data_IF_752432865994
#
_entry.id   IF_752432865994
#
_cell.length_a   1.000
_cell.length_b   1.000
_cell.length_c   1.000
_cell.angle_alpha   90.00
_cell.angle_beta   90.00
_cell.angle_gamma   90.00
#
_symmetry.space_group_name_H-M   'P 1'
#
loop_
_entity.id
_entity.type
_entity.pdbx_description
1 polymer ?
#
# COMPACT_ATOMS: atom_id res chain seq x y z
N UNK A 1 -19.87 -8.45 15.09
CA UNK A 1 -19.96 -8.69 13.17
C UNK A 1 -19.02 -8.50 12.77
N UNK A 2 -17.92 -9.13 12.37
CA UNK A 2 -16.86 -8.37 11.92
C UNK A 2 -16.97 -8.85 9.86
N UNK A 3 -18.40 -9.10 9.77
CA UNK A 3 -18.46 -9.20 8.18
C UNK A 3 -18.70 -7.82 7.93
N UNK A 4 -19.16 -6.74 8.58
CA UNK A 4 -19.73 -5.59 7.86
C UNK A 4 -18.48 -4.68 7.69
N UNK A 5 -16.97 -5.01 8.00
CA UNK A 5 -15.93 -4.41 7.96
C UNK A 5 -15.20 -4.29 6.60
N UNK A 6 -15.30 -3.22 5.67
CA UNK A 6 -14.55 -3.49 4.48
C UNK A 6 -13.53 -2.87 4.82
N UNK A 7 -12.27 -3.66 4.34
CA UNK A 7 -10.49 -3.79 4.39
C UNK A 7 -10.23 -3.10 2.71
N UNK A 8 -9.61 -1.87 3.16
CA UNK A 8 -8.81 -1.56 1.60
C UNK A 8 -7.74 -0.73 2.20
N UNK A 9 -6.60 -1.02 1.09
CA UNK A 9 -5.26 -0.34 1.50
C UNK A 9 -5.32 0.24 0.27
N UNK A 10 -4.21 0.94 0.49
CA UNK A 10 -3.40 2.25 -1.08
C UNK A 10 -1.98 1.78 -0.54
N UNK A 11 -1.12 1.32 -2.09
CA UNK A 11 -0.18 2.11 -2.16
C UNK A 11 0.43 2.41 -3.17
N UNK A 12 1.67 3.02 -3.62
CA UNK A 12 1.96 4.14 -4.26
C UNK A 12 2.85 4.03 -4.64
N UNK A 13 3.40 3.25 -6.10
CA UNK A 13 4.12 2.41 -6.46
C UNK A 13 4.55 3.98 -7.76
N UNK A 14 5.51 4.00 -7.35
CA UNK A 14 6.57 5.51 -8.05
C UNK A 14 5.27 6.20 -8.74
N UNK A 15 4.35 6.79 -8.35
CA UNK A 15 3.32 7.63 -8.57
C UNK A 15 3.62 8.82 -8.94
N UNK A 16 4.20 9.68 -10.15
CA UNK A 16 4.80 10.95 -9.94
C UNK A 16 3.17 11.92 -9.77
N UNK A 17 2.78 12.39 -8.68
CA UNK A 17 1.90 13.64 -8.04
C UNK A 17 2.66 14.72 -7.68
N UNK A 18 2.06 15.83 -7.52
CA UNK A 18 1.81 17.11 -6.78
C UNK A 18 1.74 17.00 -5.28
N UNK A 19 2.99 17.39 -4.20
CA UNK A 19 2.61 17.03 -3.23
C UNK A 19 2.75 15.46 -2.32
N UNK A 20 2.78 15.39 -1.35
CA UNK A 20 2.61 14.31 -0.58
C UNK A 20 4.38 13.80 -0.70
N UNK A 21 5.11 14.50 -0.84
CA UNK A 21 6.29 13.72 -0.74
C UNK A 21 7.83 14.57 0.17
N UNK A 22 8.65 13.78 0.93
CA UNK A 22 9.56 14.16 1.54
C UNK A 22 10.81 15.18 0.64
N UNK A 23 10.87 14.85 -0.62
CA UNK A 23 11.93 15.33 -1.16
C UNK A 23 11.05 16.61 -2.34
N UNK A 24 11.31 17.51 -2.34
CA UNK A 24 10.98 18.68 -3.26
C UNK A 24 11.74 18.19 -4.51
N UNK A 25 10.83 18.17 -5.36
CA UNK A 25 11.02 18.41 -6.78
C UNK A 25 10.60 20.08 -7.34
N UNK A 26 11.10 21.01 -8.27
CA UNK A 26 10.75 22.12 -8.35
C UNK A 26 9.31 21.58 -10.00
N UNK A 27 9.87 20.35 -10.79
CA UNK A 27 9.12 20.14 -11.30
C UNK A 27 8.48 18.79 -11.46
N UNK A 28 7.04 18.86 -12.48
CA UNK A 28 6.58 17.08 -11.69
C UNK A 28 7.65 16.11 -13.09
N UNK A 29 8.33 17.04 -14.33
CA UNK A 29 9.29 16.50 -14.93
C UNK A 29 10.12 16.04 -14.06
N UNK A 30 11.49 16.62 -13.62
CA UNK A 30 12.27 16.43 -12.34
C UNK A 30 11.46 15.21 -11.87
N UNK A 31 10.32 15.18 -10.66
CA UNK A 31 9.94 14.18 -9.71
C UNK A 31 9.80 12.86 -10.78
N UNK A 32 8.80 13.20 -11.96
CA UNK A 32 9.26 12.09 -13.16
C UNK A 32 10.34 11.65 -13.55
N UNK A 33 11.12 12.20 -13.82
CA UNK A 33 12.40 11.63 -14.08
C UNK A 33 12.95 11.09 -12.88
N UNK A 34 12.99 11.24 -11.48
CA UNK A 34 13.33 10.16 -10.47
C UNK A 34 12.66 9.79 -10.16
N UNK A 35 11.76 9.35 -10.38
CA UNK A 35 10.54 8.33 -9.67
C UNK A 35 10.53 6.84 -11.10
N UNK A 36 11.42 7.59 -12.34
CA UNK A 36 11.52 6.66 -13.45
C UNK A 36 12.72 6.42 -13.61
N UNK A 37 13.78 6.56 -12.69
CA UNK A 37 14.96 6.43 -13.22
C UNK A 37 15.12 4.92 -13.26
N UNK A 38 15.85 4.18 -14.64
CA UNK A 38 15.84 2.73 -14.56
C UNK A 38 16.26 2.07 -13.49
N UNK A 39 17.40 2.45 -12.90
CA UNK A 39 17.89 1.53 -11.27
C UNK A 39 17.02 1.63 -10.07
N UNK A 40 16.22 2.78 -10.22
CA UNK A 40 15.40 2.81 -8.86
C UNK A 40 14.29 2.22 -9.44
N UNK A 41 13.25 1.78 -10.48
CA UNK A 41 12.43 0.77 -10.94
C UNK A 41 12.58 -0.19 -10.82
N UNK A 42 14.21 -0.68 -11.65
CA UNK A 42 14.69 -2.32 -11.11
C UNK A 42 14.23 -2.58 -9.66
N UNK A 43 15.01 -1.87 -8.81
CA UNK A 43 15.13 -2.37 -7.41
C UNK A 43 13.67 -2.54 -6.39
N UNK A 44 12.74 -0.84 -6.77
CA UNK A 44 11.80 -0.94 -6.76
C UNK A 44 10.21 -2.03 -6.62
N UNK A 45 10.77 -2.40 -8.08
CA UNK A 45 9.55 -3.45 -8.86
C UNK A 45 10.27 -5.20 -8.51
N UNK A 46 11.89 -4.82 -7.87
CA UNK A 46 12.46 -6.44 -7.15
C UNK A 46 11.88 -6.07 -5.89
N UNK A 47 12.03 -4.97 -4.87
CA UNK A 47 10.90 -5.12 -3.29
C UNK A 47 9.55 -5.57 -3.95
N UNK A 48 8.65 -5.07 -4.54
CA UNK A 48 7.26 -5.27 -5.23
C UNK A 48 6.71 -6.61 -5.20
N UNK A 49 8.14 -7.01 -5.85
CA UNK A 49 7.69 -8.61 -6.55
C UNK A 49 7.85 -9.75 -5.16
N UNK A 50 9.11 -9.39 -4.63
CA UNK A 50 9.53 -10.80 -3.22
C UNK A 50 9.03 -10.08 -1.62
N UNK A 51 8.47 -8.59 -1.87
CA UNK A 51 8.26 -8.53 -0.19
C UNK A 51 7.57 -8.24 -0.03
N UNK A 52 6.40 -6.76 -1.31
CA UNK A 52 5.08 -6.70 -1.33
C UNK A 52 3.92 -7.37 -1.59
N UNK A 53 4.17 -8.31 -2.53
CA UNK A 53 3.43 -9.35 -3.37
C UNK A 53 3.17 -10.35 -2.53
N UNK A 54 4.04 -11.27 -1.76
CA UNK A 54 4.15 -12.57 -1.04
C UNK A 54 2.82 -12.50 0.11
N UNK A 55 3.34 -11.11 0.73
CA UNK A 55 1.94 -11.50 2.09
C UNK A 55 0.88 -11.06 1.25
N UNK A 56 0.68 -10.45 0.17
CA UNK A 56 -0.71 -9.75 -0.38
C UNK A 56 -1.63 -11.62 -0.54
N UNK A 57 -0.73 -11.87 -1.53
CA UNK A 57 -1.36 -13.65 -1.86
C UNK A 57 -1.66 -14.25 -1.02
N UNK A 58 -0.87 -14.43 0.78
CA UNK A 58 -1.27 -15.75 1.58
C UNK A 58 -1.73 -15.00 2.63
N UNK A 59 -2.37 -13.74 2.95
CA UNK A 59 -3.55 -13.45 3.38
C UNK A 59 -4.39 -14.29 3.97
N UNK A 60 -4.65 -14.09 5.17
CA UNK A 60 -5.66 -15.48 5.94
C UNK A 60 -7.09 -15.41 5.22
N UNK A 61 -6.96 -13.94 5.25
CA UNK A 61 -8.59 -13.20 5.24
C UNK A 61 -8.75 -12.61 3.80
N UNK A 62 -9.35 -13.25 2.84
CA UNK A 62 -8.62 -12.74 1.26
C UNK A 62 -9.87 -11.70 0.85
N UNK A 63 -10.81 -11.35 1.98
CA UNK A 63 -11.78 -10.09 1.64
C UNK A 63 -11.47 -8.89 1.76
N UNK A 64 -10.38 -8.13 0.85
CA UNK A 64 -9.50 -6.95 0.74
C UNK A 64 -9.39 -6.62 -0.36
N UNK A 65 -9.33 -5.13 -0.16
CA UNK A 65 -8.59 -4.84 -1.44
C UNK A 65 -7.30 -4.12 -1.74
N UNK A 66 -6.22 -4.31 -2.37
CA UNK A 66 -5.58 -3.20 -2.28
C UNK A 66 -5.16 -2.99 -3.72
N UNK A 67 -5.82 -1.29 -3.39
CA UNK A 67 -5.67 -0.76 -4.99
C UNK A 67 -3.76 0.15 -4.88
N UNK A 68 -3.27 -0.28 -6.55
CA UNK A 68 -1.84 0.12 -6.37
C UNK A 68 -2.12 1.50 -7.15
N UNK A 69 -1.62 2.40 -7.00
CA UNK A 69 -1.73 3.53 -7.81
C UNK A 69 -0.25 3.93 -8.85
N UNK A 70 -0.60 4.26 -9.82
CA UNK A 70 0.69 3.66 -10.87
C UNK A 70 -0.14 4.81 -12.07
N UNK A 71 1.32 5.53 -12.13
CA UNK A 71 1.17 6.84 -13.27
C UNK A 71 1.19 5.84 -14.98
N UNK A 72 0.11 6.67 -15.67
CA UNK A 72 -0.58 6.20 -17.17
C UNK A 72 0.48 6.14 -17.56
N UNK A 73 1.46 7.15 -17.70
CA UNK A 73 3.18 6.76 -18.48
C UNK A 73 4.17 5.71 -17.82
N UNK A 74 3.61 5.03 -17.50
CA UNK A 74 4.47 3.91 -15.95
C UNK A 74 5.31 3.05 -16.88
N UNK A 75 6.48 3.07 -17.28
CA UNK A 75 7.35 2.76 -18.53
C UNK A 75 7.38 1.20 -18.73
N UNK A 76 7.84 0.73 -19.77
CA UNK A 76 7.93 -0.26 -19.38
C UNK A 76 9.78 -0.88 -19.89
N UNK A 77 10.24 -1.74 -19.45
CA UNK A 77 9.71 -3.50 -19.15
C UNK A 77 8.68 -3.27 -17.40
N UNK A 78 8.96 -2.19 -16.89
CA UNK A 78 8.35 -2.24 -15.08
C UNK A 78 7.00 -2.42 -15.28
N UNK A 79 6.28 -1.44 -16.10
CA UNK A 79 4.82 -1.87 -16.57
C UNK A 79 4.36 -3.41 -16.58
N UNK A 80 5.34 -4.09 -17.56
CA UNK A 80 4.72 -5.41 -17.75
C UNK A 80 5.27 -6.46 -16.71
N UNK A 81 6.19 -6.24 -15.92
CA UNK A 81 6.41 -7.22 -14.73
C UNK A 81 5.86 -6.50 -13.26
N UNK A 82 4.77 -5.20 -13.51
CA UNK A 82 3.72 -5.04 -12.27
C UNK A 82 2.55 -5.93 -12.30
N UNK A 83 2.47 -5.89 -13.84
CA UNK A 83 0.78 -6.18 -14.10
C UNK A 83 1.17 -7.76 -13.97
N UNK A 84 1.99 -8.37 -14.24
CA UNK A 84 2.29 -9.93 -14.57
C UNK A 84 2.63 -10.34 -13.04
N UNK A 85 2.64 -9.45 -12.21
CA UNK A 85 3.11 -9.85 -10.54
C UNK A 85 1.87 -9.57 -9.91
N UNK A 86 1.05 -8.96 -10.52
CA UNK A 86 -0.31 -9.20 -9.65
C UNK A 86 -1.84 -10.04 -10.40
N UNK A 87 -1.68 -10.68 -11.70
CA UNK A 87 -2.25 -11.27 -12.69
C UNK A 87 -2.95 -12.36 -11.34
N UNK A 88 -2.26 -13.17 -10.56
CA UNK A 88 -2.98 -14.06 -10.10
C UNK A 88 -3.31 -13.72 -8.17
N UNK A 89 -3.65 -12.28 -8.06
CA UNK A 89 -3.95 -11.87 -6.55
C UNK A 89 -5.05 -11.10 -7.05
N UNK A 90 -6.14 -11.38 -7.46
CA UNK A 90 -7.41 -10.14 -7.60
C UNK A 90 -7.40 -9.31 -6.48
N UNK A 91 -7.18 -9.34 -5.43
CA UNK A 91 -7.58 -8.19 -4.21
C UNK A 91 -6.42 -6.99 -5.13
N UNK A 92 -5.53 -7.44 -5.43
CA UNK A 92 -4.44 -6.27 -5.83
C UNK A 92 -5.52 -5.54 -7.46
N UNK A 93 -5.24 -4.23 -7.06
CA UNK A 93 -6.26 -3.46 -8.02
C UNK A 93 -4.80 -2.25 -8.56
N UNK A 94 -4.62 -2.17 -10.01
CA UNK A 94 -3.89 -1.74 -10.66
C UNK A 94 -4.67 -0.39 -11.29
N UNK A 95 -4.43 1.03 -10.42
CA UNK A 95 -4.99 2.26 -10.91
C UNK A 95 -3.91 2.83 -11.76
N UNK A 96 -4.12 2.68 -12.74
CA UNK A 96 -3.48 3.99 -14.10
C UNK A 96 -3.85 5.10 -13.73
N UNK A 97 -3.54 6.15 -13.89
CA UNK A 97 -3.71 7.49 -13.22
C UNK A 97 -2.75 8.70 -13.71
N UNK A 98 -3.33 9.40 -14.00
CA UNK A 98 -2.53 10.96 -14.78
C UNK A 98 -1.88 11.81 -13.68
N UNK A 99 -0.85 11.99 -13.60
CA UNK A 99 -0.48 12.93 -12.01
C UNK A 99 -1.25 14.06 -12.07
N UNK A 100 -1.45 14.02 -10.66
CA UNK A 100 -2.12 15.51 -10.17
C UNK A 100 -1.64 15.81 -8.74
N UNK A 101 -2.89 16.20 -7.94
CA UNK A 101 -2.90 16.72 -6.86
C UNK A 101 -3.23 14.90 -5.59
N UNK A 102 -1.86 14.84 -5.16
CA UNK A 102 -1.91 13.70 -4.48
C UNK A 102 -2.83 12.95 -3.52
N UNK A 103 -3.94 14.32 -2.43
CA UNK A 103 -4.71 14.00 -1.39
C UNK A 103 -5.97 13.37 -2.56
N UNK A 104 -6.33 14.54 -3.69
CA UNK A 104 -7.38 13.94 -3.68
C UNK A 104 -7.26 12.80 -5.34
N UNK A 105 -6.25 12.36 -5.56
CA UNK A 105 -5.98 11.18 -6.23
C UNK A 105 -6.48 9.97 -5.49
N UNK A 106 -5.48 9.75 -4.05
CA UNK A 106 -5.54 9.25 -3.03
C UNK A 106 -7.11 9.09 -2.55
N UNK A 107 -7.75 9.90 -2.56
CA UNK A 107 -9.14 9.80 -2.04
C UNK A 107 -10.07 9.26 -2.72
N UNK A 108 -9.90 9.90 -4.11
CA UNK A 108 -10.86 9.37 -5.07
C UNK A 108 -10.72 7.66 -5.44
N UNK A 109 -9.70 7.49 -4.99
CA UNK A 109 -9.28 5.84 -5.68
C UNK A 109 -10.08 4.98 -4.32
N UNK A 110 -9.74 5.03 -2.97
CA UNK A 110 -10.50 5.05 -1.96
C UNK A 110 -11.81 4.73 -1.95
N UNK A 111 -12.22 6.16 -2.23
CA UNK A 111 -13.60 6.37 -2.13
C UNK A 111 -14.56 5.81 -3.54
N UNK A 112 -13.64 5.74 -4.78
CA UNK A 112 -14.47 5.13 -5.24
C UNK A 112 -14.77 3.08 -5.24
N UNK A 113 -13.47 2.64 -4.26
CA UNK A 113 -13.44 1.54 -3.98
C UNK A 113 -14.31 1.03 -3.12
N UNK A 114 -14.92 2.26 -2.09
CA UNK A 114 -16.05 1.94 -1.28
C UNK A 114 -17.55 0.79 -1.77
N UNK A 115 -17.20 -0.07 -0.40
CA UNK A 115 -18.88 -0.69 -0.42
C UNK A 115 -19.60 -0.01 -0.19
N UNK A 116 -20.81 0.52 -0.81
CA UNK A 116 -22.34 0.71 0.32
C UNK A 116 -22.95 -0.20 1.01
N UNK A 117 -22.63 -1.37 0.95
CA UNK A 117 -22.99 -2.34 1.86
C UNK A 117 -22.43 -2.65 3.03
N UNK A 118 -21.54 -1.88 3.18
CA UNK A 118 -20.41 -2.09 4.49
C UNK A 118 -20.39 -0.82 5.21
N UNK A 119 -20.93 -1.43 6.33
CA UNK A 119 -20.88 -0.35 7.16
C UNK A 119 -19.71 1.02 7.86
N UNK A 120 -18.96 0.07 7.71
CA UNK A 120 -17.42 0.35 8.51
C UNK A 120 -16.41 -0.07 7.37
N UNK A 121 -15.31 1.28 6.89
CA UNK A 121 -14.25 0.91 6.23
C UNK A 121 -12.93 1.19 6.90
N UNK A 122 -12.01 -0.21 7.11
CA UNK A 122 -10.74 0.15 7.67
C UNK A 122 -9.35 0.60 6.41
N UNK A 123 -9.06 1.59 6.50
CA UNK A 123 -7.93 1.97 5.66
C UNK A 123 -6.49 1.92 6.00
N UNK A 124 -5.83 1.39 5.58
CA UNK A 124 -4.32 1.36 5.68
C UNK A 124 -3.79 1.75 4.45
N UNK A 125 -2.13 2.14 4.58
CA UNK A 125 -1.16 2.94 3.47
C UNK A 125 -0.06 1.44 3.55
N UNK A 126 0.25 1.14 2.58
CA UNK A 126 1.47 0.43 2.53
C UNK A 126 2.49 1.11 1.60
N UNK A 127 3.42 0.99 1.94
CA UNK A 127 4.65 1.50 0.66
C UNK A 127 4.93 -0.08 -0.36
N UNK A 128 5.40 0.45 -1.58
CA UNK A 128 5.50 -0.78 -2.56
C UNK A 128 6.96 -1.58 -2.16
N UNK A 129 7.97 -1.15 -1.20
CA UNK A 129 8.62 -2.02 -0.30
C UNK A 129 8.67 -2.44 0.70
N UNK A 130 6.92 -2.54 1.68
CA UNK A 130 7.19 -2.96 2.64
C UNK A 130 6.21 -4.11 2.60
N UNK A 131 6.18 -5.04 3.54
CA UNK A 131 5.39 -6.07 3.88
C UNK A 131 4.22 -5.99 5.65
N UNK A 132 2.98 -6.88 5.41
CA UNK A 132 2.62 -7.06 6.04
C UNK A 132 2.29 -8.38 6.82
N UNK A 133 2.22 -8.20 8.38
CA UNK A 133 1.96 -10.15 7.93
C UNK A 133 0.31 -10.68 7.49
N UNK A 134 1.00 -11.81 7.73
CA UNK A 134 -0.43 -12.96 6.40
C UNK A 134 -1.26 -13.08 7.30
N UNK A 135 -1.87 -12.48 8.28
CA UNK A 135 -3.13 -11.80 9.29
C UNK A 135 -3.45 -11.17 9.50
N UNK A 136 -2.96 -9.70 8.91
CA UNK A 136 -3.22 -8.63 9.43
C UNK A 136 -4.92 -8.18 8.64
N UNK A 137 -5.32 -8.59 7.75
CA UNK A 137 -6.60 -8.32 7.18
C UNK A 137 -7.37 -9.00 8.00
N UNK A 138 -7.22 -10.00 8.78
CA UNK A 138 -7.72 -10.63 10.00
C UNK A 138 -7.86 -10.01 11.10
N UNK A 139 -6.69 -9.57 11.17
CA UNK A 139 -6.65 -8.65 12.68
C UNK A 139 -7.36 -7.56 12.64
N UNK A 140 -6.74 -6.72 11.72
CA UNK A 140 -7.71 -5.48 11.23
C UNK A 140 -9.42 -5.84 11.32
N UNK A 141 -10.43 -7.06 10.88
CA UNK A 141 -11.37 -7.22 11.61
C UNK A 141 -11.76 -7.20 12.83
N UNK A 142 -10.93 -8.43 13.49
CA UNK A 142 -10.82 -8.22 14.69
C UNK A 142 -10.91 -7.26 16.03
N UNK A 143 -9.85 -6.92 15.04
CA UNK A 143 -9.91 -5.21 16.46
C UNK A 143 -11.12 -4.53 16.41
N UNK A 144 -11.85 -4.67 15.06
CA UNK A 144 -13.23 -3.59 15.07
C UNK A 144 -13.93 -3.74 16.40
N UNK A 145 -13.52 -5.26 16.55
CA UNK A 145 -14.42 -6.16 18.11
C UNK A 145 -14.23 -5.02 19.38
N UNK A 146 -13.28 -4.78 19.22
CA UNK A 146 -12.34 -3.86 20.47
C UNK A 146 -12.70 -2.22 20.65
N UNK A 147 -12.24 -1.63 19.13
CA UNK A 147 -12.11 -0.13 19.04
C UNK A 147 -14.11 0.24 18.40
N UNK A 148 -14.83 -0.92 18.19
CA UNK A 148 -16.04 0.06 17.40
C UNK A 148 -17.07 0.56 17.45
N UNK A 149 -16.86 0.40 19.53
CA UNK A 149 -17.90 1.37 20.44
C UNK A 149 -17.53 2.79 20.55
N UNK A 150 -15.63 2.86 20.14
CA UNK A 150 -14.51 4.09 19.83
C UNK A 150 -14.74 5.07 19.01
N UNK A 151 -14.54 4.17 17.90
CA UNK A 151 -14.80 4.43 16.52
C UNK A 151 -16.63 4.95 16.24
N UNK A 152 -17.58 4.67 16.66
CA UNK A 152 -18.54 5.15 16.79
C UNK A 152 -19.15 6.63 17.33
N UNK A 153 -18.59 6.26 18.56
CA UNK A 153 -18.70 7.86 19.18
C UNK A 153 -18.12 9.20 18.54
N UNK A 154 -16.57 8.77 17.99
CA UNK A 154 -15.63 9.30 17.37
C UNK A 154 -15.95 9.83 16.02
N UNK A 155 -16.54 9.12 15.41
CA UNK A 155 -16.09 9.10 13.75
C UNK A 155 -15.00 8.23 13.18
N UNK A 156 -14.31 8.81 14.06
CA UNK A 156 -13.34 7.76 13.15
C UNK A 156 -11.92 7.01 14.24
N UNK A 157 -11.25 6.47 14.25
CA UNK A 157 -10.17 5.75 15.05
C UNK A 157 -8.86 5.46 14.31
N UNK A 158 -7.75 5.60 14.70
CA UNK A 158 -6.43 5.04 14.12
C UNK A 158 -6.18 3.80 14.96
N UNK A 159 -5.57 2.90 14.63
CA UNK A 159 -4.77 1.75 15.17
C UNK A 159 -3.69 1.41 14.64
N UNK A 160 -2.67 1.72 15.70
CA UNK A 160 -1.12 1.60 15.37
C UNK A 160 -0.57 -0.08 15.84
N UNK A 161 -0.01 -0.33 14.83
CA UNK A 161 0.70 -1.68 15.59
C UNK A 161 2.07 -1.55 15.50
N UNK A 162 2.15 -1.32 17.22
CA UNK A 162 3.67 -0.58 17.30
C UNK A 162 4.71 -2.15 17.29
N UNK A 163 4.56 -2.94 16.60
CA UNK A 163 5.67 -3.86 16.78
C UNK A 163 6.15 -3.90 15.11
N UNK A 164 7.27 -3.60 14.55
CA UNK A 164 8.05 -3.90 13.22
C UNK A 164 8.79 -4.85 12.98
N UNK A 165 9.64 -5.44 11.59
CA UNK A 165 10.68 -5.98 11.66
C UNK A 165 11.23 -4.61 10.27
N UNK A 166 12.23 -4.51 10.43
CA UNK A 166 13.15 -3.76 9.37
C UNK A 166 14.23 -5.21 9.03
N UNK A 167 14.11 -5.27 7.60
CA UNK A 167 15.45 -6.11 7.01
C UNK A 167 16.19 -4.99 6.02
N UNK A 168 17.56 -5.31 6.97
CA UNK A 168 19.21 -4.66 5.90
C UNK A 168 19.55 -5.61 4.40
N UNK A 169 19.05 -5.15 4.02
CA UNK A 169 20.22 -6.14 2.34
C UNK A 169 21.49 -5.58 2.54
N UNK A 170 22.47 -6.24 2.64
CA UNK A 170 23.65 -5.96 2.88
C UNK A 170 24.81 -6.24 1.91
N UNK A 171 25.56 -5.50 1.21
CA UNK A 171 26.73 -5.97 0.30
C UNK A 171 27.20 -7.07 0.60
N UNK A 172 26.96 -8.32 -0.53
CA UNK A 172 27.54 -9.76 -0.48
C UNK A 172 26.22 -10.62 0.11
N UNK A 173 25.19 -10.48 -0.15
CA UNK A 173 24.17 -11.07 -0.27
C UNK A 173 23.36 -11.34 1.18
N UNK A 174 23.96 -11.31 2.28
CA UNK A 174 23.20 -11.22 4.17
C UNK A 174 22.21 -10.43 3.90
N UNK A 175 21.27 -10.77 4.81
CA UNK A 175 20.14 -10.01 5.32
C UNK A 175 19.90 -10.10 6.82
N UNK A 176 20.53 -8.92 7.07
CA UNK A 176 19.67 -8.61 8.55
C UNK A 176 18.77 -8.19 9.19
N UNK A 177 17.82 -8.34 10.57
CA UNK A 177 16.58 -7.97 10.60
C UNK A 177 17.12 -7.30 11.87
N UNK A 178 15.97 -6.32 11.94
CA UNK A 178 15.74 -5.47 13.50
C UNK A 178 14.30 -5.25 13.73
N UNK A 179 14.38 -5.63 15.18
CA UNK A 179 12.85 -5.70 15.60
C UNK A 179 12.76 -4.41 16.06
N UNK A 180 12.01 -3.52 15.29
CA UNK A 180 11.22 -2.27 16.03
C UNK A 180 9.72 -2.24 16.73
N UNK A 181 10.16 -1.81 18.06
CA UNK A 181 8.69 -1.46 19.42
C UNK A 181 8.68 -0.04 18.84
N UNK A 182 7.43 0.32 18.19
CA UNK A 182 7.14 1.97 18.63
C UNK A 182 6.07 2.37 19.59
N UNK A 183 6.38 2.90 20.80
CA UNK A 183 5.37 3.25 21.37
C UNK A 183 4.68 4.78 21.40
N UNK A 184 3.27 4.83 20.92
CA UNK A 184 2.57 5.89 20.58
C UNK A 184 2.06 6.40 22.03
#
# INVERSE_FOLDING_TARGET
>A
MADGVQVQGLCRFSFPCTGGFKKYHESLEERRAALYAPKRLDERTLWFEHVFMPPMRAQTDDDFTMHLLLGEDFPEPWRGRVEAAIADCPQVKAHWREPGDHRAICRDVLWGGRDATRAVVAEFRLDDDDAVAVDYVQQLRRSWNKVGKLANFAGRVALDHGRGVVLEAIEGGEIRHHVLNTHC
#
